data_IF_977665201983
#
_entry.id   IF_977665201983
#
_cell.length_a   1.000
_cell.length_b   1.000
_cell.length_c   1.000
_cell.angle_alpha   90.00
_cell.angle_beta   90.00
_cell.angle_gamma   90.00
#
_symmetry.space_group_name_H-M   'P 1'
#
loop_
_entity.id
_entity.type
_entity.pdbx_description
1 polymer ?
#
# COMPACT_ATOMS: atom_id res chain seq x y z
N UNK A 1 -66.55 -36.69 -14.74
CA UNK A 1 -66.13 -35.14 -15.16
C UNK A 1 -65.47 -34.98 -13.65
N UNK A 2 -64.12 -35.10 -12.84
CA UNK A 2 -63.22 -34.95 -12.10
C UNK A 2 -62.81 -33.56 -12.08
N UNK A 3 -63.50 -33.10 -10.24
CA UNK A 3 -62.73 -32.16 -10.41
C UNK A 3 -61.43 -32.28 -9.64
N UNK A 4 -60.42 -31.02 -10.20
CA UNK A 4 -58.97 -30.69 -9.54
C UNK A 4 -58.84 -29.90 -9.24
N UNK A 5 -58.80 -29.57 -7.94
CA UNK A 5 -58.46 -27.98 -7.28
C UNK A 5 -56.86 -27.53 -7.41
N UNK A 6 -56.89 -26.80 -8.32
CA UNK A 6 -55.78 -25.90 -8.32
C UNK A 6 -55.16 -25.19 -6.82
N UNK A 7 -54.06 -25.97 -6.64
CA UNK A 7 -53.00 -25.64 -5.35
C UNK A 7 -51.94 -24.30 -5.97
N UNK A 8 -51.92 -23.59 -4.77
CA UNK A 8 -51.42 -22.55 -5.04
C UNK A 8 -49.67 -23.28 -5.30
N UNK A 9 -48.77 -22.33 -5.84
CA UNK A 9 -47.63 -22.41 -6.15
C UNK A 9 -46.88 -20.75 -6.61
N UNK A 10 -47.72 -20.00 -5.18
CA UNK A 10 -46.46 -18.58 -4.93
C UNK A 10 -46.59 -18.32 -4.05
N UNK A 11 -45.37 -19.15 -3.40
CA UNK A 11 -44.03 -18.63 -1.93
C UNK A 11 -42.92 -19.01 -2.20
N UNK A 12 -41.76 -18.04 -2.32
CA UNK A 12 -40.70 -18.29 -2.70
C UNK A 12 -39.66 -17.60 -3.21
N UNK A 13 -39.90 -16.06 -3.39
CA UNK A 13 -39.01 -15.10 -4.04
C UNK A 13 -38.75 -14.38 -3.51
N UNK A 14 -38.70 -14.11 -2.29
CA UNK A 14 -38.24 -13.05 -1.74
C UNK A 14 -37.34 -12.76 -0.65
N UNK A 15 -36.12 -13.59 -0.69
CA UNK A 15 -34.81 -13.31 0.40
C UNK A 15 -33.38 -12.78 -0.82
N UNK A 16 -33.87 -11.78 -2.03
CA UNK A 16 -33.10 -10.84 -1.83
C UNK A 16 -32.94 -9.38 -1.01
N UNK A 17 -31.96 -9.67 -0.36
CA UNK A 17 -31.85 -7.82 0.50
C UNK A 17 -31.65 -6.91 -0.39
N UNK A 18 -32.58 -5.93 -0.36
CA UNK A 18 -33.03 -4.87 -1.33
C UNK A 18 -31.11 -4.39 -1.40
N UNK A 19 -30.99 -4.01 -2.56
CA UNK A 19 -29.28 -3.77 -3.05
C UNK A 19 -29.77 -2.15 -1.92
N UNK A 20 -28.33 -2.18 -1.40
CA UNK A 20 -28.06 -1.02 -0.06
C UNK A 20 -28.57 -1.37 1.16
N UNK A 21 -29.10 -2.73 1.49
CA UNK A 21 -29.43 -2.65 2.89
C UNK A 21 -28.13 -3.16 3.92
N UNK A 22 -28.36 -3.52 5.03
CA UNK A 22 -27.21 -4.12 5.71
C UNK A 22 -28.12 -5.75 5.54
N UNK A 23 -27.35 -6.62 5.57
CA UNK A 23 -27.23 -8.57 5.46
C UNK A 23 -26.69 -8.80 6.72
N UNK A 24 -27.41 -9.94 7.08
CA UNK A 24 -26.92 -11.09 7.87
C UNK A 24 -26.34 -12.46 7.45
N UNK A 25 -25.29 -12.58 7.44
CA UNK A 25 -24.19 -13.52 6.94
C UNK A 25 -24.59 -14.65 6.91
N UNK A 26 -25.36 -14.80 8.67
CA UNK A 26 -26.12 -16.31 8.89
C UNK A 26 -27.20 -17.17 7.56
N UNK A 27 -27.72 -15.50 7.60
CA UNK A 27 -29.45 -16.17 7.26
C UNK A 27 -28.93 -16.13 5.58
N UNK A 28 -27.96 -15.54 5.18
CA UNK A 28 -27.31 -15.62 3.57
C UNK A 28 -26.80 -16.71 3.60
N UNK A 29 -25.83 -17.27 4.47
CA UNK A 29 -25.19 -18.90 4.26
C UNK A 29 -26.58 -19.89 4.77
N UNK A 30 -27.35 -19.85 5.52
CA UNK A 30 -28.16 -20.54 5.71
C UNK A 30 -29.35 -21.01 4.10
N UNK A 31 -29.08 -19.87 3.50
CA UNK A 31 -29.63 -20.08 2.31
C UNK A 31 -28.95 -21.80 0.99
N UNK A 32 -27.58 -21.58 0.91
CA UNK A 32 -26.89 -22.52 0.80
C UNK A 32 -25.95 -23.46 1.63
N UNK A 33 -27.28 -24.03 2.50
CA UNK A 33 -26.55 -24.78 3.54
C UNK A 33 -26.30 -26.08 2.94
N UNK A 34 -26.56 -26.64 2.12
CA UNK A 34 -26.42 -27.72 1.25
C UNK A 34 -25.10 -27.88 0.19
N UNK A 35 -25.12 -26.47 -0.20
CA UNK A 35 -24.43 -26.39 -1.08
C UNK A 35 -22.60 -25.94 -1.02
N UNK A 36 -21.91 -26.35 -1.74
CA UNK A 36 -20.22 -25.88 -1.50
C UNK A 36 -20.48 -24.12 -1.59
N UNK A 37 -19.73 -23.40 -1.58
CA UNK A 37 -19.50 -22.04 -2.40
C UNK A 37 -19.13 -21.94 -3.92
N UNK A 38 -18.60 -22.79 -4.23
CA UNK A 38 -18.45 -23.44 -5.92
C UNK A 38 -20.04 -23.38 -6.55
N UNK A 39 -20.69 -24.56 -5.76
CA UNK A 39 -21.72 -24.31 -6.31
C UNK A 39 -22.93 -23.23 -5.79
N UNK A 40 -23.00 -22.71 -5.03
CA UNK A 40 -23.79 -21.47 -4.40
C UNK A 40 -23.22 -20.92 -5.57
N UNK A 41 -22.29 -20.18 -5.98
CA UNK A 41 -21.49 -19.36 -7.10
C UNK A 41 -22.45 -19.53 -8.41
N UNK A 42 -22.68 -21.14 -9.13
CA UNK A 42 -23.39 -21.22 -9.95
C UNK A 42 -24.61 -21.60 -10.04
N UNK A 43 -25.19 -21.55 -9.26
CA UNK A 43 -26.53 -21.12 -8.58
C UNK A 43 -26.96 -19.72 -8.85
N UNK A 44 -25.81 -18.83 -7.98
CA UNK A 44 -26.41 -17.51 -8.45
C UNK A 44 -25.72 -17.20 -10.26
N UNK A 45 -25.25 -17.40 -10.62
CA UNK A 45 -24.96 -17.13 -11.94
C UNK A 45 -26.15 -17.48 -12.59
N UNK A 46 -26.78 -18.14 -12.78
CA UNK A 46 -28.33 -19.18 -13.05
C UNK A 46 -29.14 -18.27 -12.95
N UNK A 47 -29.67 -17.60 -11.54
CA UNK A 47 -30.43 -16.61 -10.92
C UNK A 47 -30.28 -15.26 -11.67
N UNK A 48 -28.69 -15.16 -11.88
CA UNK A 48 -28.60 -13.48 -12.58
C UNK A 48 -28.29 -13.72 -14.10
N UNK A 49 -28.89 -15.14 -14.72
CA UNK A 49 -29.27 -15.17 -16.14
C UNK A 49 -27.70 -14.86 -16.73
N UNK A 50 -26.67 -15.64 -16.04
CA UNK A 50 -25.44 -15.44 -16.32
C UNK A 50 -24.41 -16.66 -16.75
N UNK A 51 -23.66 -17.16 -17.29
CA UNK A 51 -22.77 -18.06 -17.45
C UNK A 51 -21.58 -18.18 -16.59
N UNK A 52 -21.31 -19.21 -15.51
CA UNK A 52 -20.29 -19.62 -14.94
C UNK A 52 -18.91 -19.20 -15.47
N UNK A 53 -18.25 -18.21 -15.14
CA UNK A 53 -16.56 -18.48 -15.21
C UNK A 53 -15.88 -18.98 -14.22
N UNK A 54 -15.37 -20.23 -15.05
CA UNK A 54 -14.68 -21.69 -14.37
C UNK A 54 -13.62 -21.06 -13.70
N UNK A 55 -12.73 -20.14 -14.09
CA UNK A 55 -11.79 -19.55 -13.31
C UNK A 55 -12.52 -19.10 -12.23
N UNK A 56 -13.49 -18.17 -12.37
CA UNK A 56 -13.72 -17.48 -11.26
C UNK A 56 -14.60 -18.58 -9.66
N UNK A 57 -15.00 -20.03 -10.66
CA UNK A 57 -15.41 -20.79 -9.87
C UNK A 57 -14.34 -21.24 -8.96
N UNK A 58 -13.29 -21.51 -9.66
CA UNK A 58 -12.27 -22.28 -9.03
C UNK A 58 -11.61 -21.34 -7.82
N UNK A 59 -12.12 -19.98 -7.56
CA UNK A 59 -11.23 -19.27 -6.35
C UNK A 59 -12.31 -19.71 -5.08
N UNK A 60 -12.96 -20.58 -5.67
CA UNK A 60 -14.39 -20.51 -4.16
C UNK A 60 -14.11 -21.86 -3.86
N UNK A 61 -14.17 -22.09 -2.43
CA UNK A 61 -13.82 -23.92 -1.40
C UNK A 61 -15.19 -24.60 -2.17
N UNK A 62 -14.93 -25.46 -2.43
CA UNK A 62 -15.54 -26.64 -3.05
C UNK A 62 -15.94 -27.59 -1.68
N UNK A 63 -15.81 -27.40 -0.68
CA UNK A 63 -16.77 -28.26 0.91
C UNK A 63 -17.63 -27.51 1.09
N UNK A 64 -18.57 -28.05 1.78
CA UNK A 64 -20.12 -27.21 1.93
C UNK A 64 -19.58 -26.50 3.57
N UNK A 65 -19.88 -25.42 3.81
CA UNK A 65 -19.66 -24.62 4.95
C UNK A 65 -18.59 -24.29 5.46
N UNK A 66 -17.84 -24.23 4.39
CA UNK A 66 -16.07 -23.46 4.34
C UNK A 66 -16.93 -22.04 3.78
N UNK A 67 -17.13 -21.34 4.86
CA UNK A 67 -17.38 -19.64 4.16
C UNK A 67 -16.66 -19.10 5.18
N UNK A 68 -16.40 -19.14 6.37
CA UNK A 68 -15.88 -18.72 7.19
C UNK A 68 -13.76 -18.50 7.19
N UNK A 69 -13.27 -19.03 5.92
CA UNK A 69 -11.60 -19.27 6.17
C UNK A 69 -11.12 -18.02 4.78
N UNK A 70 -12.01 -17.98 3.75
CA UNK A 70 -11.49 -17.17 2.92
C UNK A 70 -11.28 -15.49 3.37
N UNK A 71 -9.83 -15.50 3.69
CA UNK A 71 -9.66 -13.96 4.06
C UNK A 71 -9.37 -12.74 2.54
N UNK A 72 -9.09 -13.63 0.70
CA UNK A 72 -8.52 -13.10 -0.06
C UNK A 72 -9.11 -13.22 -1.27
N UNK A 73 -9.62 -13.20 -2.26
CA UNK A 73 -10.42 -13.50 -3.49
C UNK A 73 -9.68 -12.19 -4.43
N UNK A 74 -8.85 -13.17 -5.46
CA UNK A 74 -7.94 -12.26 -6.97
C UNK A 74 -8.66 -12.95 -7.92
N UNK A 75 -9.96 -11.74 -8.34
CA UNK A 75 -10.50 -12.04 -9.96
C UNK A 75 -9.90 -11.19 -10.74
N UNK A 76 -8.38 -10.83 -10.81
CA UNK A 76 -7.54 -10.00 -11.62
C UNK A 76 -7.75 -10.92 -13.16
N UNK A 77 -7.89 -9.98 -14.10
CA UNK A 77 -8.22 -10.63 -15.87
C UNK A 77 -8.73 -11.70 -15.66
N UNK A 78 -9.81 -12.30 -15.03
CA UNK A 78 -10.49 -13.21 -15.16
C UNK A 78 -12.38 -12.84 -15.96
N UNK A 79 -11.95 -11.78 -16.56
CA UNK A 79 -13.13 -11.19 -17.47
C UNK A 79 -14.28 -11.22 -17.02
N UNK A 80 -14.66 -10.99 -15.56
CA UNK A 80 -15.88 -11.18 -14.72
C UNK A 80 -16.81 -10.25 -15.50
N UNK A 81 -16.06 -9.30 -16.26
CA UNK A 81 -17.37 -7.97 -16.17
C UNK A 81 -18.15 -7.70 -16.20
N UNK A 82 -19.04 -6.57 -16.59
CA UNK A 82 -20.40 -6.11 -16.12
C UNK A 82 -21.18 -6.80 -15.49
N UNK A 83 -21.65 -8.31 -16.19
CA UNK A 83 -22.93 -8.92 -15.78
C UNK A 83 -22.49 -9.59 -14.71
N UNK A 84 -21.29 -10.57 -14.76
CA UNK A 84 -20.63 -11.45 -13.72
C UNK A 84 -20.28 -11.35 -12.33
N UNK A 85 -20.29 -10.02 -12.47
CA UNK A 85 -19.84 -9.75 -11.40
C UNK A 85 -20.91 -9.47 -10.15
N UNK A 86 -22.11 -9.16 -10.65
CA UNK A 86 -23.33 -9.71 -9.44
C UNK A 86 -23.34 -11.18 -8.61
N UNK A 87 -23.30 -12.21 -9.54
CA UNK A 87 -23.57 -13.06 -8.43
C UNK A 87 -22.24 -13.42 -7.86
N UNK A 88 -20.65 -12.41 -8.30
CA UNK A 88 -19.43 -12.76 -7.60
C UNK A 88 -19.65 -11.60 -6.16
N UNK A 89 -20.23 -10.72 -6.28
CA UNK A 89 -20.03 -9.70 -5.18
C UNK A 89 -21.44 -10.02 -4.51
N UNK A 90 -22.66 -11.26 -4.47
CA UNK A 90 -23.88 -11.31 -3.75
C UNK A 90 -22.96 -12.72 -3.27
N UNK A 91 -22.30 -13.44 -3.57
CA UNK A 91 -21.50 -14.47 -3.11
C UNK A 91 -20.72 -14.33 -1.85
N UNK A 92 -19.55 -13.02 -2.31
CA UNK A 92 -19.14 -12.37 -1.23
C UNK A 92 -19.68 -11.76 -0.12
N UNK A 93 -21.03 -11.63 0.22
CA UNK A 93 -21.73 -11.07 1.40
C UNK A 93 -22.16 -12.31 2.33
N UNK A 94 -21.27 -13.78 2.00
CA UNK A 94 -21.39 -14.63 2.94
C UNK A 94 -19.73 -15.02 3.37
N UNK A 95 -18.63 -14.87 2.99
CA UNK A 95 -17.38 -14.63 3.38
C UNK A 95 -17.12 -13.74 4.84
N UNK A 96 -17.18 -14.22 5.70
CA UNK A 96 -17.13 -12.71 6.65
C UNK A 96 -15.49 -12.58 6.58
N UNK A 97 -15.03 -13.44 7.07
CA UNK A 97 -13.48 -12.91 6.87
C UNK A 97 -12.68 -12.13 6.15
N UNK A 98 -13.79 -12.29 4.50
CA UNK A 98 -12.83 -11.36 3.80
C UNK A 98 -12.79 -10.09 3.64
N UNK A 99 -11.01 -10.49 3.30
CA UNK A 99 -10.27 -8.69 3.70
C UNK A 99 -9.97 -7.98 2.75
N UNK A 100 -10.12 -8.70 1.55
CA UNK A 100 -9.52 -8.08 -0.11
C UNK A 100 -10.10 -8.67 -0.65
N UNK A 101 -10.57 -8.06 -1.72
CA UNK A 101 -11.38 -8.43 -3.60
C UNK A 101 -10.52 -7.36 -4.16
N UNK A 102 -10.02 -8.86 -5.31
CA UNK A 102 -9.26 -7.87 -6.58
C UNK A 102 -10.16 -8.22 -7.45
N UNK A 103 -10.74 -7.37 -8.24
CA UNK A 103 -11.09 -7.07 -9.98
C UNK A 103 -10.35 -6.35 -10.50
N UNK A 104 -8.73 -6.24 -10.81
CA UNK A 104 -8.16 -5.69 -11.49
C UNK A 104 -7.83 -5.74 -12.66
N UNK A 105 -7.97 -5.58 -14.01
CA UNK A 105 -8.73 -5.63 -15.23
C UNK A 105 -9.38 -6.33 -15.44
N UNK A 106 -11.03 -5.85 -15.44
CA UNK A 106 -12.37 -6.99 -15.72
C UNK A 106 -13.34 -6.38 -16.66
N UNK A 107 -13.03 -5.22 -17.66
CA UNK A 107 -13.66 -4.66 -17.86
C UNK A 107 -15.06 -4.39 -17.55
N UNK A 108 -14.91 -3.32 -16.13
CA UNK A 108 -16.08 -3.19 -14.70
C UNK A 108 -16.31 -1.93 -15.57
N UNK A 109 -17.34 -1.76 -15.31
CA UNK A 109 -18.33 -0.05 -15.43
C UNK A 109 -18.83 0.19 -14.08
N UNK A 110 -19.17 1.46 -14.21
CA UNK A 110 -19.93 2.29 -12.97
C UNK A 110 -20.88 1.08 -12.52
N UNK A 111 -21.90 0.49 -12.90
CA UNK A 111 -22.47 -0.71 -12.58
C UNK A 111 -22.37 -1.39 -11.95
N UNK A 112 -20.63 -1.82 -11.97
CA UNK A 112 -20.49 -2.70 -11.22
C UNK A 112 -20.13 -2.00 -10.20
N UNK A 113 -19.06 -1.29 -10.12
CA UNK A 113 -18.51 -0.59 -8.95
C UNK A 113 -19.74 -0.40 -7.79
N UNK A 114 -21.06 -0.07 -8.69
CA UNK A 114 -22.54 0.26 -7.83
C UNK A 114 -23.02 -0.92 -7.29
N UNK A 115 -22.71 -2.66 -7.53
CA UNK A 115 -22.93 -3.57 -7.02
C UNK A 115 -21.76 -4.28 -5.55
N UNK A 116 -20.63 -3.88 -5.87
CA UNK A 116 -19.00 -3.48 -4.97
C UNK A 116 -19.42 -3.02 -3.78
N UNK A 117 -19.65 -1.60 -4.58
CA UNK A 117 -19.79 -0.73 -3.10
C UNK A 117 -20.88 -1.24 -2.31
N UNK A 118 -22.21 -1.27 -3.02
CA UNK A 118 -23.19 -1.83 -1.76
C UNK A 118 -23.33 -3.31 -1.11
N UNK A 119 -22.41 -4.16 -1.53
CA UNK A 119 -21.46 -5.04 -0.67
C UNK A 119 -21.00 -4.76 0.18
N UNK A 120 -20.11 -4.19 -0.36
CA UNK A 120 -18.41 -3.81 0.38
C UNK A 120 -18.94 -2.26 1.61
N UNK A 121 -20.07 -2.13 1.53
CA UNK A 121 -19.98 -1.21 2.71
C UNK A 121 -20.80 -1.64 4.03
N UNK A 122 -21.77 -2.53 4.04
CA UNK A 122 -22.20 -3.18 5.16
C UNK A 122 -20.93 -4.64 5.56
N UNK A 123 -19.93 -5.07 4.55
CA UNK A 123 -18.85 -6.13 5.01
C UNK A 123 -18.17 -5.82 6.13
N UNK A 124 -18.37 -6.60 7.12
CA UNK A 124 -18.51 -6.96 8.73
C UNK A 124 -16.08 -7.13 8.40
N UNK A 125 -15.29 -7.22 7.19
CA UNK A 125 -13.99 -7.48 7.52
C UNK A 125 -13.49 -7.12 6.08
N UNK A 126 -13.82 -6.59 5.49
CA UNK A 126 -13.35 -5.92 4.00
C UNK A 126 -12.31 -4.41 4.46
N UNK A 127 -11.16 -4.64 4.02
CA UNK A 127 -10.22 -3.75 3.83
C UNK A 127 -9.78 -3.08 2.67
N UNK A 128 -9.62 -3.82 1.50
CA UNK A 128 -9.02 -3.63 0.53
C UNK A 128 -9.47 -3.80 -0.52
N UNK A 129 -10.28 -3.01 -1.45
CA UNK A 129 -10.73 -3.36 -2.88
C UNK A 129 -9.68 -2.73 -4.18
N UNK A 130 -9.41 -3.61 -5.12
CA UNK A 130 -8.58 -3.41 -6.21
C UNK A 130 -9.44 -3.51 -7.55
N UNK A 131 -9.70 -2.27 -8.06
CA UNK A 131 -10.58 -1.96 -9.38
C UNK A 131 -9.26 -1.18 -10.38
N UNK A 132 -8.24 -1.25 -10.24
CA UNK A 132 -7.84 -1.15 -11.56
C UNK A 132 -6.84 -1.31 -12.94
N UNK A 133 -7.07 -0.70 -13.99
CA UNK A 133 -7.33 -1.13 -15.54
C UNK A 133 -8.77 -1.62 -15.71
N UNK A 134 -9.48 -1.15 -15.12
CA UNK A 134 -10.62 -0.85 -15.33
C UNK A 134 -11.41 0.28 -15.97
N UNK A 135 -10.80 0.65 -17.03
CA UNK A 135 -10.98 2.18 -18.13
C UNK A 135 -12.31 2.76 -17.76
N UNK A 136 -13.74 1.91 -17.76
CA UNK A 136 -14.99 2.57 -18.03
C UNK A 136 -15.45 3.01 -16.65
N UNK A 137 -14.60 2.73 -15.46
CA UNK A 137 -14.78 3.25 -13.64
C UNK A 137 -14.67 4.92 -14.44
N UNK A 138 -15.70 5.64 -14.23
CA UNK A 138 -15.40 7.25 -14.47
C UNK A 138 -16.16 8.14 -13.04
N UNK A 139 -15.98 9.10 -13.36
CA UNK A 139 -16.85 9.97 -12.20
C UNK A 139 -18.32 9.25 -11.35
N UNK A 140 -18.87 8.91 -11.79
CA UNK A 140 -19.88 7.97 -11.85
C UNK A 140 -19.65 6.79 -10.93
N UNK A 141 -19.23 6.24 -11.01
CA UNK A 141 -18.09 4.75 -10.37
C UNK A 141 -17.40 5.35 -9.03
N UNK A 142 -17.03 6.58 -9.34
CA UNK A 142 -15.87 7.68 -8.13
C UNK A 142 -17.05 7.90 -7.04
N UNK A 143 -18.43 8.40 -7.27
CA UNK A 143 -19.33 9.12 -6.01
C UNK A 143 -20.07 7.55 -5.30
N UNK A 144 -19.75 6.55 -6.10
CA UNK A 144 -20.33 5.30 -5.23
C UNK A 144 -18.85 5.03 -4.33
N UNK A 145 -17.47 5.34 -4.54
CA UNK A 145 -16.57 4.75 -3.39
C UNK A 145 -16.51 5.73 -2.74
N UNK A 146 -16.65 6.98 -2.81
CA UNK A 146 -16.42 7.79 -2.19
C UNK A 146 -17.56 8.01 -1.16
N UNK A 147 -19.14 7.30 -1.48
CA UNK A 147 -19.78 6.79 -0.75
C UNK A 147 -19.58 5.73 0.93
N UNK A 148 -19.08 4.57 -0.35
CA UNK A 148 -18.54 3.92 0.48
C UNK A 148 -17.14 4.09 1.48
N UNK A 149 -16.17 4.95 1.07
CA UNK A 149 -14.92 4.56 2.47
C UNK A 149 -15.49 5.60 3.20
N UNK A 150 -16.22 6.54 3.29
CA UNK A 150 -17.08 7.09 4.41
C UNK A 150 -17.50 6.36 5.46
N UNK A 151 -18.53 5.10 4.79
CA UNK A 151 -19.74 4.83 5.71
C UNK A 151 -19.24 3.23 6.03
N UNK A 152 -17.89 2.74 5.57
CA UNK A 152 -17.42 1.94 5.94
C UNK A 152 -16.01 1.84 6.70
N UNK A 153 -15.61 2.65 8.26
CA UNK A 153 -14.29 2.59 8.12
C UNK A 153 -13.66 1.45 8.31
N UNK A 154 -13.98 0.53 7.83
CA UNK A 154 -13.04 -0.80 7.25
C UNK A 154 -11.86 -0.93 6.23
N UNK A 155 -12.81 0.29 5.39
CA UNK A 155 -11.94 0.40 4.34
C UNK A 155 -10.62 1.24 3.99
N UNK A 156 -9.65 0.24 4.25
CA UNK A 156 -8.29 0.82 4.15
C UNK A 156 -7.49 0.92 2.77
N UNK A 157 -8.11 0.63 1.87
CA UNK A 157 -6.89 1.08 0.52
C UNK A 157 -8.19 0.81 -0.46
N UNK A 158 -8.40 1.80 -1.16
CA UNK A 158 -8.77 1.38 -2.72
C UNK A 158 -8.41 1.78 -3.98
N UNK A 159 -8.18 1.02 -4.80
CA UNK A 159 -7.35 0.86 -5.60
C UNK A 159 -7.79 1.29 -7.19
N UNK A 160 -7.79 2.14 -7.73
CA UNK A 160 -8.19 3.08 -9.18
C UNK A 160 -7.14 3.06 -10.05
N UNK A 161 -6.33 2.66 -10.00
CA UNK A 161 -4.97 2.82 -11.25
C UNK A 161 -5.46 2.81 -12.68
N UNK A 162 -5.17 3.46 -13.83
CA UNK A 162 -5.85 3.15 -15.16
C UNK A 162 -7.25 3.15 -15.24
N UNK A 163 -8.16 3.65 -14.32
CA UNK A 163 -9.36 3.90 -14.72
C UNK A 163 -9.96 5.63 -15.20
N UNK A 164 -10.92 5.88 -15.51
CA UNK A 164 -11.29 6.91 -16.04
C UNK A 164 -12.21 7.69 -14.92
N UNK A 165 -11.50 7.64 -13.61
CA UNK A 165 -11.45 8.20 -12.50
C UNK A 165 -11.09 10.01 -12.50
N UNK A 166 -11.79 10.83 -12.74
CA UNK A 166 -10.94 12.41 -12.11
C UNK A 166 -9.84 12.12 -11.07
N UNK A 167 -8.47 12.53 -11.35
CA UNK A 167 -7.89 12.97 -10.15
C UNK A 167 -8.67 13.26 -8.64
N UNK A 168 -9.39 14.53 -8.52
CA UNK A 168 -9.30 15.04 -7.90
C UNK A 168 -10.63 13.97 -6.92
N UNK A 169 -11.41 13.28 -7.58
CA UNK A 169 -12.21 12.25 -7.09
C UNK A 169 -11.36 10.92 -6.23
N UNK A 170 -10.50 10.34 -7.26
CA UNK A 170 -9.52 9.32 -6.81
C UNK A 170 -8.71 9.82 -5.51
N UNK A 171 -8.37 11.24 -5.31
CA UNK A 171 -7.63 11.78 -4.09
C UNK A 171 -8.18 11.69 -3.49
N UNK A 172 -9.55 11.73 -3.23
CA UNK A 172 -10.70 12.15 -1.95
C UNK A 172 -11.36 10.73 -1.69
N UNK A 173 -10.81 10.05 -2.14
CA UNK A 173 -10.83 8.84 -1.57
C UNK A 173 -9.82 8.00 -1.04
N UNK A 174 -8.91 8.09 -1.96
CA UNK A 174 -7.42 7.96 -1.15
C UNK A 174 -7.50 8.44 0.23
N UNK A 175 -7.45 9.52 0.58
CA UNK A 175 -7.23 10.59 1.96
C UNK A 175 -8.51 9.69 2.96
N UNK A 176 -9.66 9.56 2.28
CA UNK A 176 -10.11 9.06 3.27
C UNK A 176 -10.37 7.35 3.44
N UNK A 177 -9.82 6.61 2.99
CA UNK A 177 -8.66 5.34 3.38
C UNK A 177 -7.87 5.39 4.64
N UNK A 178 -7.24 6.84 3.90
CA UNK A 178 -5.65 6.89 4.84
C UNK A 178 -6.24 7.46 6.65
N UNK A 179 -7.61 8.32 6.45
CA UNK A 179 -7.98 8.19 7.41
C UNK A 179 -8.49 7.52 8.19
N UNK A 180 -9.22 6.38 7.57
CA UNK A 180 -9.50 4.79 8.30
C UNK A 180 -8.33 4.14 8.46
N UNK A 181 -7.20 4.04 7.96
CA UNK A 181 -6.29 3.71 8.28
C UNK A 181 -5.92 4.14 9.88
N UNK A 182 -5.42 5.26 9.87
CA UNK A 182 -5.42 5.96 10.81
C UNK A 182 -6.16 5.22 12.22
N UNK A 183 -7.50 5.76 11.86
CA UNK A 183 -8.56 5.55 12.79
C UNK A 183 -8.43 4.02 13.41
N UNK A 184 -8.28 2.92 12.38
CA UNK A 184 -7.85 1.51 12.82
C UNK A 184 -6.69 1.53 13.96
N UNK A 185 -5.82 2.22 13.38
CA UNK A 185 -4.61 2.04 14.17
C UNK A 185 -4.73 2.22 15.53
N UNK A 186 -5.48 3.40 15.94
CA UNK A 186 -5.66 4.09 17.29
C UNK A 186 -6.81 3.51 17.72
N UNK A 187 -7.66 2.99 17.15
CA UNK A 187 -8.71 2.12 18.03
C UNK A 187 -7.98 0.50 18.45
N UNK A 188 -6.69 0.25 17.73
CA UNK A 188 -6.27 -1.31 18.39
C UNK A 188 -4.95 -0.99 19.25
N UNK A 189 -5.30 0.35 19.74
CA UNK A 189 -4.18 0.75 20.66
C UNK A 189 -2.29 0.63 19.97
N UNK A 190 -2.46 0.87 18.79
CA UNK A 190 -1.70 1.13 18.20
C UNK A 190 -0.56 2.00 18.68
N UNK A 191 0.64 1.36 18.53
CA UNK A 191 2.43 2.54 19.02
C UNK A 191 3.17 2.65 18.52
N UNK A 192 3.94 3.66 18.70
CA UNK A 192 5.09 3.25 17.48
C UNK A 192 6.01 2.28 18.12
N UNK A 193 6.51 1.35 17.06
CA UNK A 193 7.83 0.11 16.81
C UNK A 193 8.73 0.57 16.11
N UNK A 194 9.45 1.47 16.69
CA UNK A 194 10.90 1.65 15.80
C UNK A 194 11.61 0.69 15.44
N UNK A 195 12.19 0.79 14.91
CA UNK A 195 13.27 -0.43 14.57
C UNK A 195 14.67 -0.02 15.25
N UNK A 196 14.99 -1.34 16.01
CA UNK A 196 16.73 -1.43 16.67
C UNK A 196 17.82 -2.35 15.92
N UNK A 197 17.72 -1.84 14.63
CA UNK A 197 18.47 -2.49 13.73
C UNK A 197 19.53 -2.02 13.65
N UNK A 198 21.27 -1.78 13.39
CA UNK A 198 22.73 -0.98 13.70
C UNK A 198 22.20 0.23 12.76
N UNK A 199 21.77 0.09 11.48
CA UNK A 199 21.69 1.53 10.56
C UNK A 199 20.80 2.38 11.20
N UNK A 200 20.15 2.02 11.67
CA UNK A 200 18.72 2.35 11.98
C UNK A 200 19.28 3.53 13.65
N UNK A 201 20.04 2.71 13.97
CA UNK A 201 21.13 3.13 15.47
C UNK A 201 21.99 4.70 15.46
N UNK A 202 22.65 3.81 14.52
CA UNK A 202 23.66 5.01 13.62
C UNK A 202 23.13 6.28 12.90
N UNK A 203 22.02 5.93 12.06
CA UNK A 203 21.28 7.01 11.73
C UNK A 203 20.52 8.75 12.80
N UNK A 204 20.26 7.38 13.80
CA UNK A 204 19.92 8.40 15.14
C UNK A 204 21.00 8.83 15.80
N UNK A 205 21.47 8.35 16.13
CA UNK A 205 23.47 8.72 16.45
C UNK A 205 23.76 9.86 15.42
N UNK A 206 23.76 10.06 14.14
CA UNK A 206 23.85 11.13 13.60
C UNK A 206 23.07 12.18 13.43
N UNK A 207 21.47 11.95 13.82
CA UNK A 207 20.55 12.89 13.72
C UNK A 207 20.72 13.58 15.00
N UNK A 208 21.13 13.17 16.06
CA UNK A 208 21.73 13.91 17.19
C UNK A 208 22.74 14.59 17.18
N UNK A 209 24.07 14.23 16.58
CA UNK A 209 24.71 15.00 16.14
C UNK A 209 24.41 15.64 15.22
N UNK A 210 23.88 16.59 14.52
CA UNK A 210 23.35 17.08 13.84
C UNK A 210 22.43 18.71 14.59
N UNK A 211 21.66 17.93 15.36
CA UNK A 211 20.79 18.87 16.26
C UNK A 211 21.83 19.50 17.08
N UNK A 212 22.89 18.81 17.55
CA UNK A 212 23.85 19.43 18.72
C UNK A 212 24.56 20.49 17.50
N UNK A 213 24.55 20.85 16.43
CA UNK A 213 25.81 21.25 15.92
C UNK A 213 24.57 22.62 14.71
N UNK A 214 23.61 22.44 14.92
CA UNK A 214 22.78 22.90 14.04
C UNK A 214 22.23 24.52 14.56
N UNK A 215 22.46 25.28 14.07
CA UNK A 215 21.55 26.73 14.49
C UNK A 215 20.25 27.02 13.05
N UNK A 216 19.20 27.24 13.76
CA UNK A 216 18.15 27.43 12.99
C UNK A 216 17.40 26.27 11.93
N UNK A 217 17.65 25.27 12.12
CA UNK A 217 17.41 23.97 11.26
C UNK A 217 18.84 23.60 10.44
N UNK A 218 20.00 24.67 10.74
CA UNK A 218 20.80 24.09 9.65
C UNK A 218 22.19 24.44 9.91
N UNK A 219 23.09 23.41 9.48
CA UNK A 219 24.65 23.78 9.72
C UNK A 219 25.38 24.25 8.53
N UNK A 220 26.37 24.75 8.24
CA UNK A 220 27.61 25.72 7.36
C UNK A 220 27.74 24.13 6.68
N UNK A 221 28.06 24.31 5.19
CA UNK A 221 28.70 23.46 4.21
C UNK A 221 29.95 22.53 4.85
N UNK A 222 30.95 23.40 5.65
CA UNK A 222 32.01 22.65 6.00
C UNK A 222 32.25 22.35 7.46
N UNK A 223 30.83 21.79 7.92
CA UNK A 223 30.52 20.68 8.89
C UNK A 223 30.24 19.61 8.22
N UNK A 224 30.69 19.07 6.89
CA UNK A 224 30.10 18.21 5.70
C UNK A 224 31.61 17.23 6.69
N UNK A 225 33.09 17.89 6.87
CA UNK A 225 34.10 16.95 6.80
C UNK A 225 33.78 16.47 8.62
N UNK A 226 33.24 17.33 9.22
CA UNK A 226 33.38 16.99 11.08
C UNK A 226 32.13 15.92 10.58
N UNK A 227 31.05 15.82 9.90
CA UNK A 227 29.98 14.72 10.06
C UNK A 227 30.97 13.56 9.28
N UNK A 228 31.23 13.89 8.38
CA UNK A 228 31.88 12.36 7.74
C UNK A 228 33.11 11.85 9.17
N UNK A 229 33.19 12.51 9.94
CA UNK A 229 34.43 12.01 10.78
C UNK A 229 33.52 11.77 11.95
N UNK A 230 32.45 12.17 12.40
CA UNK A 230 31.47 11.68 13.34
C UNK A 230 30.68 10.31 12.63
N UNK A 231 30.32 10.23 11.39
CA UNK A 231 29.49 9.27 10.91
C UNK A 231 30.67 7.75 10.74
N UNK A 232 32.04 7.93 10.86
CA UNK A 232 33.21 7.21 10.63
C UNK A 232 33.46 6.61 12.15
N UNK A 233 33.48 7.60 13.21
CA UNK A 233 33.39 7.57 14.87
C UNK A 233 32.07 6.43 15.25
N UNK A 234 30.80 6.93 14.64
CA UNK A 234 29.60 5.40 14.82
C UNK A 234 29.76 4.10 14.10
N UNK A 235 30.45 4.55 13.21
CA UNK A 235 30.63 2.99 12.17
C UNK A 235 32.10 2.28 13.08
N UNK A 236 32.29 2.69 14.09
CA UNK A 236 34.02 2.27 14.72
C UNK A 236 35.11 2.36 13.45
N UNK A 237 34.85 2.91 12.87
CA UNK A 237 36.11 3.04 11.70
C UNK A 237 36.85 4.62 11.77
N UNK A 238 36.58 5.36 12.44
CA UNK A 238 37.43 6.24 13.16
C UNK A 238 39.05 6.67 12.61
N UNK A 239 39.67 5.49 13.06
CA UNK A 239 41.33 5.32 12.51
C UNK A 239 41.52 5.54 10.85
N UNK A 240 40.35 4.86 9.98
CA UNK A 240 40.38 5.21 8.59
C UNK A 240 39.83 6.83 8.18
N UNK A 241 39.47 7.30 8.71
CA UNK A 241 38.97 9.13 8.82
C UNK A 241 40.73 9.36 8.00
N UNK A 242 41.49 9.33 8.53
CA UNK A 242 42.79 9.54 7.93
C UNK A 242 43.05 9.18 6.62
N UNK A 243 42.39 8.20 5.74
CA UNK A 243 42.84 7.91 4.74
C UNK A 243 42.07 8.90 3.29
N UNK A 244 41.09 9.43 4.15
CA UNK A 244 40.58 10.36 2.84
C UNK A 244 41.72 11.68 2.71
N UNK A 245 41.76 12.40 1.56
CA UNK A 245 42.76 13.10 0.95
C UNK A 245 41.88 14.54 0.78
N UNK A 246 43.00 15.40 1.03
CA UNK A 246 42.40 16.78 1.02
C UNK A 246 41.79 17.10 0.07
N UNK A 247 41.55 16.37 -1.12
CA UNK A 247 40.70 16.71 -2.53
C UNK A 247 39.59 16.14 -2.51
N UNK A 248 39.46 15.05 -1.43
CA UNK A 248 38.29 14.43 -1.70
C UNK A 248 37.60 15.19 -0.39
N UNK A 249 37.80 15.16 0.38
CA UNK A 249 37.29 15.93 1.29
C UNK A 249 37.14 17.89 0.79
N UNK A 250 37.42 18.05 0.06
CA UNK A 250 37.15 19.70 -0.86
C UNK A 250 35.54 19.10 -1.73
N UNK A 251 36.12 18.01 -2.53
CA UNK A 251 35.21 17.69 -3.15
C UNK A 251 33.20 17.40 -2.60
N UNK A 252 33.65 16.64 -1.21
CA UNK A 252 33.05 16.20 -0.34
C UNK A 252 32.05 17.86 -0.07
N UNK A 253 32.41 19.20 0.19
CA UNK A 253 31.86 20.51 0.49
C UNK A 253 31.41 20.84 -0.63
N UNK A 254 32.09 20.32 -1.87
CA UNK A 254 31.64 20.97 -3.56
C UNK A 254 30.41 20.45 -3.77
N UNK A 255 29.77 19.30 -3.17
CA UNK A 255 28.92 18.50 -3.15
C UNK A 255 27.40 18.95 -2.61
N UNK A 256 28.04 20.27 -1.86
CA UNK A 256 26.74 21.02 -0.99
C UNK A 256 26.16 21.82 -2.45
N UNK A 257 24.93 22.31 -2.38
CA UNK A 257 24.16 22.96 -3.17
C UNK A 257 23.98 24.13 -2.85
N UNK A 258 24.37 24.57 -1.35
CA UNK A 258 24.05 25.75 -0.90
C UNK A 258 25.23 25.87 0.75
N UNK A 259 25.21 26.98 1.12
CA UNK A 259 26.12 27.00 1.82
C UNK A 259 25.56 26.87 3.39
N UNK A 260 23.99 26.81 3.56
CA UNK A 260 24.10 26.04 4.85
C UNK A 260 22.69 24.98 4.30
N UNK A 261 22.97 23.87 5.38
CA UNK A 261 22.41 22.54 5.02
C UNK A 261 21.34 22.29 6.10
N UNK A 262 20.57 21.93 5.72
CA UNK A 262 19.37 20.85 6.12
C UNK A 262 19.59 19.49 7.00
N UNK A 263 19.04 18.62 7.23
CA UNK A 263 19.12 17.39 7.69
C UNK A 263 19.61 16.68 6.85
N UNK A 264 18.60 16.64 5.52
CA UNK A 264 18.18 16.01 4.81
C UNK A 264 19.43 15.91 4.23
N UNK A 265 19.95 17.12 3.42
CA UNK A 265 20.99 17.79 2.87
C UNK A 265 22.45 16.92 3.38
N UNK A 266 22.33 17.25 4.86
CA UNK A 266 23.59 16.69 5.45
C UNK A 266 23.74 14.88 5.47
N UNK A 267 22.34 14.51 5.51
CA UNK A 267 22.26 12.84 5.49
C UNK A 267 22.78 12.29 4.47
N UNK A 268 22.36 12.72 3.57
CA UNK A 268 22.72 12.54 1.62
C UNK A 268 23.98 12.61 1.48
N UNK A 269 24.18 13.75 1.70
CA UNK A 269 25.84 14.36 0.87
C UNK A 269 26.93 13.19 2.03
N UNK A 270 26.47 12.93 3.62
CA UNK A 270 27.53 12.18 4.00
C UNK A 270 27.27 10.69 3.39
N UNK A 271 26.72 10.31 2.56
CA UNK A 271 26.62 9.04 2.07
C UNK A 271 27.59 9.02 1.04
N UNK A 272 28.26 7.61 1.16
CA UNK A 272 29.79 7.81 0.32
C UNK A 272 29.37 6.63 -1.21
N UNK A 273 28.06 6.53 -1.35
CA UNK A 273 27.50 6.05 -2.33
C UNK A 273 27.68 6.74 -3.50
N UNK A 274 27.69 7.91 -3.62
CA UNK A 274 27.88 9.01 -4.74
C UNK A 274 26.65 9.35 -4.95
N UNK A 275 25.88 9.44 -4.10
CA UNK A 275 24.59 9.82 -4.25
C UNK A 275 23.86 11.46 -4.16
N UNK A 276 23.88 12.25 -4.78
CA UNK A 276 23.80 13.76 -4.78
C UNK A 276 22.17 14.00 -4.64
N UNK A 277 21.87 15.14 -3.64
CA UNK A 277 21.04 15.92 -3.11
C UNK A 277 19.84 16.45 -4.63
N UNK A 278 18.57 16.06 -3.78
CA UNK A 278 17.72 16.33 -5.02
C UNK A 278 16.57 16.78 -4.36
N UNK A 279 16.08 18.12 -4.08
CA UNK A 279 14.89 18.36 -3.59
C UNK A 279 14.22 18.01 -4.02
N UNK A 280 13.46 18.01 -5.38
CA UNK A 280 12.13 17.54 -5.95
C UNK A 280 11.72 16.02 -5.33
N UNK A 281 12.74 14.94 -5.38
CA UNK A 281 12.78 13.93 -4.80
C UNK A 281 12.49 13.95 -3.46
N UNK A 282 13.25 15.04 -2.82
CA UNK A 282 13.03 14.98 -1.14
C UNK A 282 11.43 15.46 -1.19
N UNK A 283 10.80 16.64 -1.65
CA UNK A 283 9.47 17.08 -1.57
C UNK A 283 8.28 16.18 -1.93
N UNK A 284 9.35 14.97 -2.39
CA UNK A 284 8.11 14.19 -3.20
C UNK A 284 7.85 12.60 -1.89
N UNK A 285 8.79 12.67 -1.17
CA UNK A 285 8.84 12.03 -0.12
C UNK A 285 7.77 12.22 0.79
N UNK A 286 8.74 13.62 1.09
CA UNK A 286 8.18 14.32 2.66
C UNK A 286 6.54 14.30 2.46
N UNK A 287 5.87 14.36 0.67
CA UNK A 287 4.37 14.72 0.87
C UNK A 287 3.89 12.96 0.85
N UNK A 288 4.46 12.08 0.43
CA UNK A 288 3.98 10.85 0.40
C UNK A 288 3.87 10.04 2.02
N UNK A 289 5.44 10.73 2.74
CA UNK A 289 5.71 10.06 4.06
C UNK A 289 4.06 10.51 4.90
N UNK A 290 3.72 12.23 4.18
CA UNK A 290 2.71 12.58 5.28
C UNK A 290 1.31 12.13 4.41
N UNK A 291 0.88 11.97 3.61
CA UNK A 291 -0.30 10.84 3.16
C UNK A 291 -0.34 9.54 4.11
N UNK A 292 0.63 8.71 4.87
CA UNK A 292 0.89 8.22 5.05
C UNK A 292 0.81 8.03 6.17
N UNK A 293 1.17 8.91 7.30
CA UNK A 293 1.30 9.63 8.40
C UNK A 293 0.66 8.41 9.98
N UNK A 294 0.34 7.86 10.60
CA UNK A 294 -0.21 7.62 11.39
C UNK A 294 -0.49 8.83 12.31
N UNK A 295 0.07 9.76 12.40
CA UNK A 295 0.09 10.84 13.53
C UNK A 295 -0.19 11.96 12.76
N UNK A 296 -0.95 12.44 12.01
CA UNK A 296 -1.06 13.26 11.22
C UNK A 296 -0.85 14.87 11.83
N UNK A 297 -1.08 14.88 12.82
CA UNK A 297 -0.73 16.41 14.08
C UNK A 297 0.86 16.61 14.37
N UNK A 298 1.43 15.40 14.13
CA UNK A 298 2.97 15.75 14.53
C UNK A 298 3.47 16.22 13.31
N UNK A 299 2.63 15.79 11.98
CA UNK A 299 3.80 16.30 10.75
C UNK A 299 5.02 15.41 10.61
N UNK A 300 6.04 15.74 10.59
CA UNK A 300 6.96 15.34 10.04
C UNK A 300 7.79 13.83 11.22
N UNK A 301 7.14 14.85 12.39
CA UNK A 301 7.56 13.70 13.85
C UNK A 301 6.36 12.71 14.07
N UNK A 302 5.21 12.64 13.33
CA UNK A 302 5.03 11.18 13.23
C UNK A 302 5.56 10.11 12.64
N UNK A 303 4.79 8.47 11.89
CA UNK A 303 5.43 7.71 11.71
C UNK A 303 4.42 6.98 10.83
N UNK A 304 5.70 6.05 9.56
CA UNK A 304 3.90 5.42 8.69
C UNK A 304 3.78 3.74 9.82
N UNK A 305 3.18 2.50 9.09
CA UNK A 305 3.38 1.64 9.02
C UNK A 305 4.41 0.87 7.93
N UNK A 306 5.22 -0.54 8.25
CA UNK A 306 6.00 -1.10 7.69
C UNK A 306 5.21 -1.73 6.51
N UNK A 307 4.05 -2.23 6.73
CA UNK A 307 3.15 -2.91 5.86
C UNK A 307 2.67 -1.97 4.68
N UNK A 308 2.86 -0.88 4.95
CA UNK A 308 2.04 0.39 3.90
C UNK A 308 3.34 0.45 2.84
N UNK A 309 4.62 -0.10 2.64
CA UNK A 309 5.47 0.38 2.13
C UNK A 309 5.33 0.11 0.35
N UNK A 310 4.85 -1.35 0.13
CA UNK A 310 4.40 -1.39 -1.37
C UNK A 310 3.58 -0.67 -1.62
N UNK A 311 2.08 0.05 -0.88
CA UNK A 311 1.23 1.01 -1.48
C UNK A 311 2.15 2.20 -1.36
N UNK A 312 2.60 2.92 -1.04
CA UNK A 312 3.90 3.90 -0.60
C UNK A 312 4.90 3.94 -1.55
N UNK A 313 5.36 2.85 -2.25
CA UNK A 313 5.93 2.98 -3.32
C UNK A 313 5.25 2.78 -4.82
N UNK A 314 4.20 1.80 -4.63
CA UNK A 314 2.75 2.53 -5.94
C UNK A 314 2.45 3.91 -6.43
N UNK A 315 2.19 4.60 -4.98
CA UNK A 315 1.78 5.79 -4.30
C UNK A 315 2.90 6.72 -5.76
N UNK A 316 4.13 6.75 -4.94
CA UNK A 316 5.35 7.32 -5.62
C UNK A 316 5.96 7.12 -7.04
N UNK A 317 5.90 5.59 -7.36
CA UNK A 317 6.24 5.66 -8.90
C UNK A 317 5.39 5.39 -9.79
N UNK A 318 4.49 4.65 -9.34
CA UNK A 318 2.78 4.58 -10.18
C UNK A 318 2.74 3.33 -10.38
N UNK A 319 4.25 2.27 -9.90
CA UNK A 319 3.42 1.06 -9.43
C UNK A 319 4.01 0.39 -8.47
N UNK A 320 3.04 -0.95 -7.95
CA UNK A 320 3.64 -1.59 -7.05
C UNK A 320 4.58 -2.33 -6.84
N UNK A 321 5.67 -2.37 -6.39
CA UNK A 321 6.75 -3.76 -5.91
C UNK A 321 6.27 -4.90 -5.52
N UNK A 322 7.10 -5.82 -5.98
CA UNK A 322 6.77 -7.24 -5.44
C UNK A 322 7.19 -7.39 -4.04
N UNK A 323 6.68 -8.41 -3.76
CA UNK A 323 6.61 -9.23 -1.87
C UNK A 323 7.83 -9.00 -2.00
N UNK A 324 9.01 -9.92 -2.94
CA UNK A 324 10.39 -10.48 -2.88
C UNK A 324 11.04 -8.52 -2.60
N UNK A 325 10.92 -7.58 -2.76
CA UNK A 325 11.76 -6.00 -3.65
C UNK A 325 10.74 -5.24 -2.09
N UNK A 326 9.64 -5.60 -1.40
CA UNK A 326 9.43 -5.28 0.22
C UNK A 326 10.21 -5.99 0.84
N UNK A 327 10.36 -7.16 0.95
CA UNK A 327 11.31 -8.05 1.83
C UNK A 327 12.47 -7.52 1.77
N UNK A 328 13.17 -7.25 0.33
CA UNK A 328 14.49 -6.78 0.77
C UNK A 328 14.66 -5.53 1.29
N UNK A 329 13.66 -4.76 0.62
CA UNK A 329 14.11 -3.22 1.58
C UNK A 329 13.63 -3.01 3.01
N UNK A 330 13.04 -3.91 3.72
CA UNK A 330 12.71 -4.27 4.77
C UNK A 330 14.26 -4.95 5.66
N UNK A 331 14.31 -5.86 4.71
CA UNK A 331 15.56 -6.39 5.48
C UNK A 331 16.49 -5.33 5.99
N UNK A 332 17.46 -4.21 4.86
CA UNK A 332 18.31 -3.37 5.12
C UNK A 332 18.30 -2.71 6.31
N UNK A 333 16.99 -2.55 6.97
CA UNK A 333 17.11 -2.43 8.99
C UNK A 333 16.12 -2.67 9.53
N UNK A 334 15.72 -4.18 8.88
CA UNK A 334 15.67 -5.25 10.33
C UNK A 334 14.15 -4.73 10.15
N UNK A 335 13.39 -4.74 9.29
CA UNK A 335 11.77 -4.33 9.76
C UNK A 335 11.18 -5.72 9.33
N UNK A 336 9.71 -5.77 10.22
CA UNK A 336 8.67 -6.72 10.31
C UNK A 336 7.69 -5.84 9.91
N UNK A 337 6.28 -6.33 9.80
CA UNK A 337 4.85 -6.05 9.24
C UNK A 337 4.17 -5.15 10.65
N UNK A 338 4.94 -5.03 11.43
CA UNK A 338 4.43 -4.70 12.88
C UNK A 338 5.15 -3.69 13.33
N UNK A 339 6.29 -3.20 12.62
CA UNK A 339 6.91 -1.95 13.23
C UNK A 339 6.43 -0.78 12.71
N UNK A 340 7.16 0.35 12.99
CA UNK A 340 6.54 2.06 12.30
C UNK A 340 7.97 2.02 11.81
N UNK A 341 8.24 3.47 11.47
CA UNK A 341 8.75 3.92 10.23
C UNK A 341 9.09 5.53 10.39
N UNK A 342 10.29 6.04 11.30
CA UNK A 342 9.55 7.78 11.20
C UNK A 342 10.60 8.05 10.06
N UNK A 343 10.02 9.58 9.93
CA UNK A 343 10.58 10.30 8.77
C UNK A 343 12.12 9.85 7.84
N UNK A 344 13.06 10.25 8.97
CA UNK A 344 14.26 9.92 8.67
C UNK A 344 15.28 8.44 8.08
N UNK A 345 13.85 7.49 8.67
CA UNK A 345 14.24 6.07 8.29
C UNK A 345 13.57 6.07 6.99
N UNK A 346 12.42 6.43 6.83
CA UNK A 346 11.52 6.04 5.38
C UNK A 346 12.40 7.09 4.46
N UNK A 347 13.09 8.15 4.66
CA UNK A 347 14.34 8.77 3.34
C UNK A 347 15.11 7.72 3.38
N UNK A 348 15.67 7.21 4.02
CA UNK A 348 16.71 6.35 3.99
C UNK A 348 16.76 4.80 2.75
N UNK A 349 15.44 4.59 3.33
CA UNK A 349 14.79 3.19 2.81
C UNK A 349 14.29 3.49 1.19
N UNK A 350 14.03 4.92 1.01
CA UNK A 350 13.05 5.37 -0.36
C UNK A 350 13.94 6.32 -1.19
N UNK A 351 15.46 6.56 -0.89
CA UNK A 351 16.19 7.51 -1.44
C UNK A 351 16.94 6.36 -2.01
N UNK A 352 17.04 5.34 -2.83
CA UNK A 352 17.93 4.37 -2.82
C UNK A 352 18.26 5.14 -4.11
N UNK A 353 19.71 5.10 -4.54
CA UNK A 353 20.11 6.08 -5.61
C UNK A 353 20.26 7.11 -6.32
N UNK A 354 19.41 8.21 -6.01
CA UNK A 354 18.71 9.66 -6.22
C UNK A 354 18.18 9.26 -7.57
N UNK A 355 18.51 10.51 -8.09
CA UNK A 355 17.85 10.61 -9.95
C UNK A 355 17.82 10.03 -11.08
N UNK A 356 20.05 10.13 -10.74
CA UNK A 356 20.17 9.33 -11.65
C UNK A 356 20.03 7.80 -12.47
N UNK A 357 20.02 7.27 -11.42
CA UNK A 357 20.07 5.74 -11.38
C UNK A 357 18.53 5.43 -11.46
N UNK A 358 17.76 5.98 -11.20
CA UNK A 358 16.18 5.93 -11.53
C UNK A 358 15.80 5.70 -12.76
N UNK A 359 15.72 6.31 -13.96
CA UNK A 359 16.01 5.77 -15.02
C UNK A 359 16.09 4.40 -16.21
N UNK A 360 17.39 4.08 -15.43
CA UNK A 360 17.72 3.02 -16.08
C UNK A 360 17.40 1.35 -15.06
N UNK A 361 16.67 1.81 -13.80
CA UNK A 361 16.15 0.51 -13.14
C UNK A 361 14.81 -0.09 -13.70
N UNK A 362 14.07 0.80 -14.63
CA UNK A 362 13.04 -0.01 -15.25
C UNK A 362 13.65 -0.84 -16.35
N UNK A 363 14.52 -0.84 -16.76
CA UNK A 363 15.72 -2.58 -17.53
C UNK A 363 15.98 -3.27 -16.04
N UNK A 364 15.28 -4.30 -16.57
CA UNK A 364 16.09 -5.63 -15.55
C UNK A 364 17.23 -6.00 -16.32
N UNK A 365 18.18 -5.38 -16.15
CA UNK A 365 19.86 -6.15 -16.28
C UNK A 365 20.64 -5.59 -15.59
N UNK A 366 21.21 -5.21 -14.17
CA UNK A 366 22.80 -4.98 -13.62
C UNK A 366 22.75 -5.91 -12.72
N UNK A 367 23.85 -6.51 -12.39
CA UNK A 367 24.48 -7.24 -11.43
C UNK A 367 24.84 -6.30 -9.93
N UNK A 368 24.61 -6.84 -8.91
CA UNK A 368 25.48 -6.24 -8.21
C UNK A 368 26.54 -4.65 -8.29
N UNK A 369 26.76 -3.94 -8.69
CA UNK A 369 28.34 -3.52 -8.41
C UNK A 369 29.03 -4.03 -7.70
N UNK A 370 30.11 -4.73 -8.13
CA UNK A 370 30.87 -5.44 -7.34
C UNK A 370 31.67 -4.27 -6.29
N UNK A 371 31.94 -4.76 -5.02
CA UNK A 371 32.85 -4.37 -4.71
C UNK A 371 33.62 -3.46 -5.40
N UNK A 372 34.10 -2.05 -4.92
CA UNK A 372 35.19 -1.51 -4.93
C UNK A 372 36.48 -2.43 -4.77
N UNK A 373 36.58 -3.14 -5.15
CA UNK A 373 38.08 -3.99 -5.52
C UNK A 373 38.83 -3.02 -6.25
N UNK A 374 39.09 -2.60 -6.12
CA UNK A 374 40.32 -1.07 -6.23
C UNK A 374 40.20 -0.32 -5.84
N UNK A 375 41.05 -0.73 -4.80
CA UNK A 375 41.98 0.23 -4.63
C UNK A 375 43.04 -1.31 -4.38
N UNK A 376 44.36 -0.93 -5.11
CA UNK A 376 45.75 -1.83 -5.29
C UNK A 376 46.40 -2.05 -4.20
N UNK A 377 46.94 -2.97 -3.97
CA UNK A 377 48.28 -3.56 -3.13
C UNK A 377 49.20 -2.22 -2.60
N UNK A 378 49.75 -2.59 -1.68
CA UNK A 378 50.57 -2.15 -0.75
C UNK A 378 50.31 -0.63 -0.19
#
# INVERSE_FOLDING_TARGET
>A
MLSVASRDVSSGMESQSAVGTPYNVQQLQSEFHALTPREAYRELCQRFQCHPISAVAAMFPDRIGQWNETTELNFSRLYVGAKGVRPVVELCKRFPALKSLNFANNYLTNDSVYFITRMAMFHPALERIELSGNEFISWTGGTYLAELVVRNTNMKEVGVRRTSLPQPVAESVFEQTRRNCVLAFHASGGTPKPSVHPEVIHLRAMKRYFVEIQQNGTVPASALVDGLRERMRILGHERDFGTFTEEFLEQLKARAPQERLTWEMFIVLLRLDGSEYDDILIKKLQRVFLEFNMEPSEGMEGFIEARDLAAIHARLYGEPISSEEVKHLCSRIGLDETMTIQWDEFMMIMYIRGPKEMYDALSWTRTPLEHPKTALYF
#
